data_IF_728649184914
#
_entry.id   IF_728649184914
#
_cell.length_a   1.000
_cell.length_b   1.000
_cell.length_c   1.000
_cell.angle_alpha   90.00
_cell.angle_beta   90.00
_cell.angle_gamma   90.00
#
_symmetry.space_group_name_H-M   'P 1'
#
loop_
_entity.id
_entity.type
_entity.pdbx_description
1 polymer ?
#
# COMPACT_ATOMS: atom_id res chain seq x y z
N UNK A 1 -0.69 -17.87 -6.36
CA UNK A 1 -1.83 -17.55 -6.09
C UNK A 1 -2.26 -16.73 -7.44
N UNK A 2 -3.49 -17.06 -8.05
CA UNK A 2 -3.78 -16.99 -9.35
C UNK A 2 -3.99 -15.52 -9.08
N UNK A 3 -3.37 -14.86 -10.78
CA UNK A 3 -3.47 -13.52 -10.81
C UNK A 3 -4.96 -12.97 -11.02
N UNK A 4 -5.88 -11.80 -9.95
CA UNK A 4 -6.58 -11.54 -10.56
C UNK A 4 -7.11 -10.98 -11.98
N UNK A 5 -7.91 -10.94 -12.14
CA UNK A 5 -8.70 -11.08 -13.52
C UNK A 5 -8.85 -9.39 -13.54
N UNK A 6 -8.18 -8.47 -12.92
CA UNK A 6 -8.31 -6.85 -13.39
C UNK A 6 -7.78 -6.43 -14.15
N UNK A 7 -8.79 -5.69 -15.30
CA UNK A 7 -7.99 -4.81 -16.36
C UNK A 7 -8.22 -3.72 -15.99
N UNK A 8 -7.34 -2.77 -17.14
CA UNK A 8 -7.15 -1.07 -16.97
C UNK A 8 -8.92 -0.42 -17.98
N UNK A 9 -9.28 -1.46 -18.67
CA UNK A 9 -10.29 -1.12 -19.32
C UNK A 9 -11.63 -1.29 -18.42
N UNK A 10 -11.72 -2.30 -17.29
CA UNK A 10 -12.69 -1.91 -16.04
C UNK A 10 -12.77 -0.89 -15.69
N UNK A 11 -11.96 0.23 -15.13
CA UNK A 11 -11.73 1.25 -14.12
C UNK A 11 -10.26 1.56 -13.98
N UNK A 12 -9.82 2.73 -14.52
CA UNK A 12 -8.51 3.49 -14.62
C UNK A 12 -8.53 4.82 -14.07
N UNK A 13 -9.15 4.84 -12.83
CA UNK A 13 -9.37 6.26 -12.19
C UNK A 13 -8.46 7.23 -12.13
N UNK A 14 -6.94 6.63 -11.95
CA UNK A 14 -5.86 7.44 -11.75
C UNK A 14 -4.66 7.70 -12.76
N UNK A 15 -5.79 6.91 -14.29
CA UNK A 15 -4.93 6.98 -15.37
C UNK A 15 -3.72 6.62 -15.36
N UNK A 16 -3.37 5.20 -14.96
CA UNK A 16 -2.18 4.64 -14.45
C UNK A 16 -1.70 3.65 -15.73
N UNK A 17 -2.87 3.29 -16.57
CA UNK A 17 -2.78 2.95 -18.10
C UNK A 17 -1.64 2.97 -18.55
N UNK A 18 -1.45 4.40 -18.82
CA UNK A 18 -0.09 5.05 -19.43
C UNK A 18 1.43 4.52 -18.40
N UNK A 19 1.15 4.65 -17.62
CA UNK A 19 2.22 4.28 -16.86
C UNK A 19 2.70 3.01 -16.91
N UNK A 20 1.26 1.73 -17.36
CA UNK A 20 1.86 0.75 -17.09
C UNK A 20 2.43 0.65 -18.82
N UNK A 21 1.98 0.78 -19.90
CA UNK A 21 2.65 1.13 -21.24
C UNK A 21 3.86 1.58 -21.23
N UNK A 22 4.47 2.14 -20.21
CA UNK A 22 5.70 2.76 -20.23
C UNK A 22 6.37 1.85 -19.41
N UNK A 23 6.14 1.05 -18.47
CA UNK A 23 6.72 -0.08 -17.70
C UNK A 23 7.29 -1.46 -18.90
N UNK A 24 5.95 -1.90 -19.11
CA UNK A 24 5.93 -2.76 -20.14
C UNK A 24 7.29 -2.25 -21.67
N UNK A 25 7.57 -0.97 -21.95
CA UNK A 25 8.07 -0.62 -23.28
C UNK A 25 9.26 -0.89 -22.18
N UNK A 26 9.74 -0.63 -21.44
CA UNK A 26 11.27 -0.53 -20.55
C UNK A 26 11.30 -1.72 -20.03
N UNK A 27 10.44 -2.77 -19.53
CA UNK A 27 10.55 -4.34 -19.53
C UNK A 27 10.88 -4.81 -21.01
N UNK A 28 10.03 -4.80 -22.12
CA UNK A 28 10.64 -5.11 -23.50
C UNK A 28 11.74 -4.81 -23.79
N UNK A 29 12.33 -3.75 -23.39
CA UNK A 29 13.67 -3.17 -23.83
C UNK A 29 14.96 -4.01 -23.72
N UNK A 30 15.93 -4.20 -24.38
CA UNK A 30 17.13 -4.62 -24.13
C UNK A 30 18.14 -3.90 -23.38
N UNK A 31 17.13 -3.73 -22.03
CA UNK A 31 18.40 -2.74 -21.15
C UNK A 31 18.20 -3.52 -19.95
N UNK A 32 19.49 -3.78 -19.01
CA UNK A 32 19.68 -4.14 -17.99
C UNK A 32 18.90 -3.57 -16.59
N UNK A 33 17.59 -4.06 -16.04
CA UNK A 33 16.87 -2.68 -15.28
C UNK A 33 16.35 -3.74 -14.31
N UNK A 34 16.75 -5.57 -14.42
CA UNK A 34 16.19 -6.09 -13.33
C UNK A 34 17.23 -6.11 -12.23
N UNK A 35 16.95 -6.41 -10.77
CA UNK A 35 15.18 -5.97 -10.62
C UNK A 35 14.81 -5.26 -10.90
N UNK A 36 13.66 -4.49 -11.37
CA UNK A 36 12.78 -3.17 -10.84
C UNK A 36 12.42 -3.26 -10.02
N UNK A 37 11.88 -1.76 -9.24
CA UNK A 37 10.89 -1.49 -8.13
C UNK A 37 9.98 -0.92 -8.28
N UNK A 38 8.47 -1.22 -8.45
CA UNK A 38 7.95 -0.31 -8.43
C UNK A 38 7.19 -0.31 -7.10
N UNK A 39 7.71 1.22 -6.69
CA UNK A 39 7.66 1.71 -4.81
C UNK A 39 6.30 2.73 -4.99
N UNK A 40 5.76 2.28 -3.76
CA UNK A 40 4.57 3.01 -3.27
C UNK A 40 4.68 2.83 -1.91
N UNK A 41 3.71 3.58 -0.69
CA UNK A 41 3.06 4.01 0.00
C UNK A 41 2.62 3.19 0.36
N UNK A 42 1.75 2.06 1.63
CA UNK A 42 0.76 1.35 2.11
C UNK A 42 -0.43 2.19 1.24
N UNK A 43 -1.47 1.04 1.18
CA UNK A 43 -2.30 1.58 0.38
C UNK A 43 -2.74 2.67 -0.86
N UNK A 44 -1.74 2.70 -1.41
CA UNK A 44 -1.83 3.56 -3.15
C UNK A 44 -2.35 2.18 -4.06
N UNK A 45 -2.59 1.26 -3.72
CA UNK A 45 -2.52 0.69 -4.99
C UNK A 45 -2.05 -0.28 -5.74
N UNK A 46 -0.88 -0.38 -5.27
CA UNK A 46 0.13 -1.55 -5.19
C UNK A 46 -0.18 -2.54 -6.07
N UNK A 47 -0.73 -3.23 -5.52
CA UNK A 47 -1.47 -4.61 -5.77
C UNK A 47 -2.09 -4.94 -7.21
N UNK A 48 -2.90 -3.70 -7.21
CA UNK A 48 -4.18 -3.39 -8.01
C UNK A 48 -3.61 -3.24 -9.44
N UNK A 49 -2.30 -2.37 -9.62
CA UNK A 49 -1.49 -1.47 -10.44
C UNK A 49 -0.76 -2.98 -10.73
N UNK A 50 -0.24 -3.78 -10.28
CA UNK A 50 0.88 -5.57 -10.38
C UNK A 50 -0.31 -6.38 -11.48
N UNK A 51 -1.73 -6.60 -11.22
CA UNK A 51 -1.93 -7.60 -11.55
C UNK A 51 -2.97 -6.59 -13.06
N UNK A 52 -3.34 -5.71 -13.22
CA UNK A 52 -3.51 -4.71 -13.63
C UNK A 52 -2.16 -4.84 -15.12
N UNK A 53 -1.58 -4.38 -14.15
CA UNK A 53 -0.33 -4.48 -15.65
C UNK A 53 0.16 -6.06 -16.52
N UNK A 54 0.42 -6.77 -15.44
CA UNK A 54 0.50 -8.40 -16.10
C UNK A 54 -0.83 -8.82 -16.75
N UNK A 55 -2.20 -7.90 -16.45
CA UNK A 55 -2.87 -8.67 -17.58
C UNK A 55 -2.90 -7.72 -18.64
N UNK A 56 -2.36 -6.55 -18.92
CA UNK A 56 -2.54 -5.62 -20.28
C UNK A 56 -0.75 -6.43 -20.82
N UNK A 57 -0.16 -6.75 -19.87
CA UNK A 57 1.16 -7.21 -20.88
C UNK A 57 0.51 -8.75 -21.62
N UNK A 58 0.05 -10.10 -20.71
CA UNK A 58 -0.64 -10.82 -21.47
C UNK A 58 -1.10 -10.88 -22.61
N UNK A 59 -1.90 -9.46 -23.06
CA UNK A 59 -2.61 -9.44 -24.67
C UNK A 59 -1.52 -9.91 -25.34
N UNK A 60 -0.19 -9.47 -25.47
CA UNK A 60 0.78 -8.92 -26.44
C UNK A 60 1.22 -10.99 -26.36
N UNK A 61 1.26 -11.99 -25.34
CA UNK A 61 0.99 -13.14 -25.00
C UNK A 61 3.14 -13.68 -25.74
N UNK A 62 4.15 -12.55 -24.82
CA UNK A 62 5.20 -12.08 -25.19
C UNK A 62 6.30 -12.78 -24.42
N UNK A 63 6.01 -13.08 -23.43
CA UNK A 63 6.43 -13.65 -21.95
C UNK A 63 5.85 -14.64 -21.33
N UNK A 64 6.80 -15.27 -20.45
CA UNK A 64 5.95 -15.84 -19.51
C UNK A 64 5.69 -14.95 -18.11
N UNK A 65 4.81 -14.51 -17.39
CA UNK A 65 4.31 -13.57 -16.24
C UNK A 65 4.00 -14.57 -15.37
N UNK A 66 4.87 -14.28 -14.65
CA UNK A 66 4.61 -15.05 -13.18
C UNK A 66 4.59 -13.97 -11.92
N UNK A 67 3.19 -14.26 -11.25
CA UNK A 67 2.83 -13.19 -10.00
C UNK A 67 3.45 -14.21 -8.98
N UNK A 68 4.33 -13.65 -8.11
CA UNK A 68 4.83 -14.25 -6.51
C UNK A 68 4.02 -13.36 -5.03
N UNK A 69 2.91 -13.82 -4.69
CA UNK A 69 2.80 -12.94 -3.61
C UNK A 69 3.77 -13.43 -2.16
N UNK A 70 4.75 -12.80 -2.07
CA UNK A 70 6.26 -13.07 -1.10
C UNK A 70 5.53 -12.94 0.35
N UNK A 71 4.58 -12.19 0.65
CA UNK A 71 3.87 -12.43 1.55
C UNK A 71 2.96 -13.68 1.93
N UNK A 72 2.04 -14.12 1.32
CA UNK A 72 1.63 -15.32 1.38
C UNK A 72 2.78 -16.80 1.42
N UNK A 73 3.37 -16.27 1.01
CA UNK A 73 4.77 -17.64 0.85
C UNK A 73 5.77 -17.64 2.10
N UNK A 74 5.74 -16.52 2.65
CA UNK A 74 6.73 -16.29 4.18
C UNK A 74 6.37 -17.29 5.09
N UNK A 75 5.54 -17.82 5.39
CA UNK A 75 5.78 -19.12 6.41
C UNK A 75 6.49 -20.20 6.02
N UNK A 76 6.67 -20.55 4.49
CA UNK A 76 7.47 -21.53 4.32
C UNK A 76 9.32 -21.61 4.63
N UNK A 77 9.55 -20.35 5.27
CA UNK A 77 11.41 -19.80 5.41
C UNK A 77 12.34 -20.22 3.81
N UNK A 78 11.62 -20.21 2.82
CA UNK A 78 12.26 -21.00 1.50
C UNK A 78 11.45 -19.94 0.39
N UNK A 79 12.59 -18.82 0.36
CA UNK A 79 12.09 -17.86 -1.03
C UNK A 79 12.40 -18.53 -2.56
N UNK A 80 13.75 -19.21 -2.48
CA UNK A 80 14.01 -19.58 -3.94
C UNK A 80 12.79 -20.79 -4.36
N UNK A 81 12.42 -21.64 -3.14
CA UNK A 81 11.17 -22.86 -3.37
C UNK A 81 10.00 -22.31 -4.00
N UNK A 82 9.81 -20.76 -3.19
CA UNK A 82 8.61 -20.11 -3.15
C UNK A 82 8.72 -19.88 -4.98
N UNK A 83 9.96 -19.31 -5.48
CA UNK A 83 10.05 -18.67 -6.99
C UNK A 83 9.65 -20.16 -7.60
N UNK A 84 10.42 -20.97 -7.67
CA UNK A 84 10.34 -22.22 -8.22
C UNK A 84 9.17 -22.91 -9.06
N UNK A 85 8.50 -22.73 -7.56
CA UNK A 85 6.96 -23.17 -7.63
C UNK A 85 6.25 -22.91 -8.89
N UNK A 86 6.14 -21.29 -8.27
CA UNK A 86 5.29 -20.42 -9.34
C UNK A 86 5.96 -20.59 -10.97
N UNK A 87 7.63 -21.06 -11.40
CA UNK A 87 8.05 -21.20 -12.62
C UNK A 87 7.39 -22.62 -13.25
N UNK A 88 7.17 -23.38 -12.19
CA UNK A 88 7.27 -24.71 -12.44
C UNK A 88 5.69 -24.72 -13.14
N UNK A 89 4.68 -23.97 -12.85
CA UNK A 89 3.20 -24.15 -13.08
C UNK A 89 3.33 -23.08 -14.66
N UNK A 90 4.20 -22.27 -15.34
CA UNK A 90 3.98 -21.95 -16.40
C UNK A 90 5.12 -22.89 -17.76
N UNK A 91 5.18 -24.05 -17.18
CA UNK A 91 5.91 -24.85 -18.07
C UNK A 91 4.85 -25.72 -18.81
N UNK A 92 5.15 -26.22 -20.31
CA UNK A 92 3.94 -26.57 -21.04
C UNK A 92 3.34 -27.89 -20.49
N UNK A 93 4.27 -29.09 -20.19
CA UNK A 93 4.12 -30.51 -20.29
C UNK A 93 4.72 -30.55 -19.25
N UNK A 94 4.36 -32.10 -18.56
CA UNK A 94 4.40 -32.78 -17.27
C UNK A 94 6.48 -33.04 -17.32
N UNK A 95 6.82 -33.62 -18.59
CA UNK A 95 7.83 -34.14 -18.72
C UNK A 95 9.13 -32.73 -18.96
N UNK A 96 8.83 -31.58 -19.46
CA UNK A 96 9.32 -30.51 -19.04
C UNK A 96 9.26 -29.37 -17.84
N UNK A 97 8.41 -30.08 -16.76
CA UNK A 97 7.94 -30.25 -15.39
C UNK A 97 8.52 -30.88 -14.81
N UNK A 98 9.37 -32.28 -14.94
CA UNK A 98 9.95 -32.73 -14.48
C UNK A 98 11.81 -32.61 -14.68
N UNK A 99 12.04 -32.30 -15.89
CA UNK A 99 13.18 -31.83 -16.56
C UNK A 99 14.02 -30.83 -15.80
N UNK A 100 12.55 -29.37 -15.29
CA UNK A 100 13.35 -28.96 -14.38
C UNK A 100 13.49 -28.85 -12.94
N UNK A 101 12.46 -29.88 -12.88
CA UNK A 101 12.86 -30.47 -11.24
C UNK A 101 13.97 -31.15 -10.44
N UNK A 102 14.34 -32.23 -11.67
CA UNK A 102 16.12 -32.68 -11.41
C UNK A 102 16.86 -31.75 -11.80
N UNK A 103 16.71 -30.47 -12.00
CA UNK A 103 18.06 -29.73 -12.27
C UNK A 103 17.45 -28.35 -10.66
N UNK A 104 16.51 -28.35 -10.45
CA UNK A 104 16.23 -27.28 -9.62
C UNK A 104 16.27 -27.33 -7.93
N UNK A 105 16.03 -29.32 -7.74
CA UNK A 105 16.14 -29.56 -6.49
C UNK A 105 17.42 -30.00 -6.34
N UNK A 106 18.32 -30.00 -6.76
CA UNK A 106 19.80 -30.26 -6.34
C UNK A 106 20.03 -28.42 -5.74
N UNK A 107 19.65 -27.74 -6.54
CA UNK A 107 19.98 -25.99 -6.24
C UNK A 107 19.38 -25.84 -4.59
N UNK A 108 18.10 -26.24 -4.60
CA UNK A 108 17.21 -25.55 -3.63
C UNK A 108 18.01 -26.77 -2.17
N UNK A 109 18.33 -27.55 -2.43
CA UNK A 109 18.74 -28.38 -1.16
C UNK A 109 20.24 -27.95 -0.77
N UNK A 110 20.72 -27.38 -1.88
CA UNK A 110 22.16 -26.84 -1.32
C UNK A 110 22.23 -25.74 -1.01
N UNK A 111 21.46 -24.29 -1.28
CA UNK A 111 20.57 -23.47 -1.25
C UNK A 111 20.58 -22.80 0.46
N UNK A 112 19.75 -23.97 0.85
CA UNK A 112 19.72 -23.54 2.53
C UNK A 112 20.44 -23.83 3.20
N UNK A 113 21.64 -24.44 3.01
CA UNK A 113 22.95 -24.98 3.87
C UNK A 113 24.04 -23.92 4.09
N UNK A 114 23.57 -23.05 2.45
CA UNK A 114 24.86 -21.59 2.91
C UNK A 114 24.52 -20.15 3.20
N UNK A 115 22.97 -20.49 2.99
CA UNK A 115 22.39 -19.11 3.34
C UNK A 115 22.48 -19.19 5.22
N UNK A 116 22.65 -20.49 6.04
CA UNK A 116 22.99 -20.39 7.43
C UNK A 116 23.95 -20.25 7.87
N UNK A 117 25.03 -19.78 6.81
CA UNK A 117 26.39 -19.41 7.60
C UNK A 117 27.08 -17.82 7.63
N UNK A 118 25.84 -17.30 6.95
CA UNK A 118 25.70 -16.01 6.80
C UNK A 118 25.03 -14.89 7.84
N UNK A 119 24.61 -15.56 9.08
CA UNK A 119 24.39 -14.09 9.74
C UNK A 119 23.16 -14.45 9.62
N UNK A 120 22.29 -14.95 10.64
CA UNK A 120 21.27 -14.73 12.02
C UNK A 120 21.04 -16.69 12.22
N UNK A 121 21.74 -16.52 13.61
CA UNK A 121 21.25 -17.51 14.84
C UNK A 121 20.13 -18.55 14.45
N UNK A 122 20.94 -19.64 14.33
CA UNK A 122 20.82 -20.88 15.14
C UNK A 122 19.63 -21.95 15.06
N UNK A 123 18.49 -21.86 13.71
CA UNK A 123 17.15 -22.30 13.40
C UNK A 123 17.05 -23.32 12.52
N UNK A 124 17.93 -23.50 11.51
CA UNK A 124 17.66 -24.29 10.16
C UNK A 124 18.27 -25.59 10.62
N UNK A 125 17.31 -26.83 11.32
CA UNK A 125 17.59 -27.84 11.61
C UNK A 125 16.28 -28.12 10.90
N UNK A 126 15.93 -28.09 9.66
CA UNK A 126 14.80 -28.43 9.08
C UNK A 126 15.63 -29.47 8.26
N UNK A 127 15.04 -31.04 8.26
CA UNK A 127 16.32 -31.72 7.36
C UNK A 127 15.91 -31.82 5.77
N UNK A 128 16.85 -31.77 4.93
CA UNK A 128 16.94 -31.56 3.85
C UNK A 128 15.73 -32.46 2.69
N UNK A 129 15.57 -33.54 3.67
CA UNK A 129 14.50 -34.84 3.40
C UNK A 129 13.49 -33.96 3.33
N UNK A 130 12.96 -33.51 4.58
CA UNK A 130 11.67 -32.80 4.89
C UNK A 130 11.16 -31.91 3.29
N UNK A 131 11.88 -30.60 3.31
CA UNK A 131 11.86 -29.65 2.53
C UNK A 131 11.68 -30.05 0.91
N UNK A 132 12.30 -31.45 0.70
CA UNK A 132 12.11 -31.87 -0.69
C UNK A 132 10.90 -32.56 -0.93
N UNK A 133 10.52 -33.12 0.23
CA UNK A 133 9.12 -33.87 0.49
C UNK A 133 8.10 -33.06 0.21
N UNK A 134 8.24 -31.46 1.04
CA UNK A 134 7.60 -30.57 1.07
C UNK A 134 7.57 -29.75 -0.17
N UNK A 135 8.71 -30.04 -0.91
CA UNK A 135 8.56 -29.28 -2.68
C UNK A 135 7.84 -30.62 -3.71
N UNK A 136 8.19 -31.51 -3.24
CA UNK A 136 6.90 -32.74 -4.08
C UNK A 136 5.47 -32.79 -4.23
N UNK A 137 5.10 -32.64 -2.48
CA UNK A 137 4.09 -32.55 -1.93
C UNK A 137 3.48 -31.14 -2.75
N UNK A 138 3.82 -30.10 -2.61
CA UNK A 138 3.49 -28.86 -3.08
C UNK A 138 3.30 -28.58 -4.43
N UNK A 139 4.01 -29.52 -5.18
CA UNK A 139 3.79 -29.63 -6.51
C UNK A 139 2.78 -30.91 -6.92
N UNK A 140 2.87 -31.66 -6.50
CA UNK A 140 1.82 -32.86 -6.22
C UNK A 140 -0.07 -32.69 -6.02
N UNK A 141 -0.05 -31.05 -5.88
CA UNK A 141 -1.14 -30.57 -6.07
C UNK A 141 -1.76 -30.38 -7.50
N UNK A 142 -0.62 -29.98 -8.23
CA UNK A 142 -0.48 -29.25 -9.36
C UNK A 142 -0.11 -29.88 -10.78
N UNK A 143 0.72 -31.18 -10.41
CA UNK A 143 0.90 -32.04 -10.88
C UNK A 143 0.15 -33.67 -11.02
N UNK A 144 -0.58 -34.54 -11.57
CA UNK A 144 -0.59 -35.52 -10.73
C UNK A 144 0.95 -36.54 -11.60
N UNK A 145 0.75 -37.34 -10.42
CA UNK A 145 2.13 -38.47 -10.36
C UNK A 145 2.99 -38.23 -10.99
N UNK A 146 4.33 -37.94 -10.58
CA UNK A 146 5.47 -37.98 -11.10
C UNK A 146 6.14 -37.98 -9.67
N UNK A 147 7.28 -39.00 -9.74
CA UNK A 147 8.63 -39.21 -8.96
C UNK A 147 8.98 -39.40 -7.83
N UNK A 148 8.42 -40.85 -7.30
CA UNK A 148 9.55 -41.65 -6.28
C UNK A 148 10.48 -42.00 -7.04
N UNK A 149 11.79 -41.46 -6.07
CA UNK A 149 13.31 -41.50 -6.53
C UNK A 149 13.76 -40.18 -6.77
N UNK A 150 14.80 -39.72 -5.68
CA UNK A 150 16.09 -39.10 -5.51
C UNK A 150 16.55 -39.10 -4.25
N UNK A 151 16.75 -39.89 -3.69
CA UNK A 151 17.07 -39.88 -2.30
C UNK A 151 18.55 -40.91 -2.56
N UNK A 152 19.50 -40.38 -3.00
CA UNK A 152 21.01 -40.72 -2.07
C UNK A 152 22.04 -39.63 -2.50
N UNK A 153 22.93 -39.10 -1.69
CA UNK A 153 24.12 -38.51 -1.58
C UNK A 153 24.06 -36.99 -1.74
N UNK A 154 24.28 -36.68 -0.51
CA UNK A 154 24.70 -34.93 -0.27
C UNK A 154 25.77 -35.41 0.73
N UNK A 155 27.09 -35.60 0.43
CA UNK A 155 28.41 -35.14 0.71
C UNK A 155 29.37 -34.63 -0.27
N UNK A 156 29.82 -33.49 0.29
CA UNK A 156 30.87 -33.04 -0.85
C UNK A 156 30.72 -31.05 -1.19
N UNK A 157 31.36 -30.03 -0.62
CA UNK A 157 30.74 -29.17 -0.40
C UNK A 157 30.89 -27.83 -0.14
N UNK A 158 31.27 -27.42 -1.67
CA UNK A 158 31.49 -26.22 -2.68
C UNK A 158 30.96 -26.62 -3.54
N UNK A 159 32.47 -27.36 -4.45
CA UNK A 159 31.73 -27.64 -6.24
C UNK A 159 30.93 -27.78 -6.27
N UNK A 160 29.67 -28.49 -5.64
CA UNK A 160 28.61 -28.75 -5.77
C UNK A 160 27.52 -27.37 -6.02
N UNK A 161 27.49 -26.75 -4.96
CA UNK A 161 26.69 -25.58 -5.03
C UNK A 161 26.82 -25.08 -6.65
N UNK A 162 27.81 -24.36 -6.73
CA UNK A 162 28.19 -23.35 -7.66
C UNK A 162 27.69 -24.10 -9.22
N UNK A 163 27.99 -25.45 -9.40
CA UNK A 163 27.17 -26.46 -10.58
C UNK A 163 25.88 -26.73 -10.74
N UNK A 164 25.22 -27.04 -9.43
CA UNK A 164 23.83 -27.29 -8.90
C UNK A 164 23.09 -25.90 -9.15
N UNK A 165 23.70 -24.29 -8.47
CA UNK A 165 22.94 -23.18 -9.26
C UNK A 165 23.16 -22.91 -10.71
N UNK A 166 24.38 -23.40 -11.23
CA UNK A 166 24.55 -23.37 -13.03
C UNK A 166 23.72 -23.99 -13.97
N UNK A 167 23.43 -25.59 -13.30
CA UNK A 167 22.20 -26.35 -13.60
C UNK A 167 20.87 -25.96 -13.43
N UNK A 168 20.68 -25.02 -12.67
CA UNK A 168 19.15 -24.22 -12.43
C UNK A 168 19.18 -23.00 -13.46
N UNK A 169 20.17 -22.18 -13.81
CA UNK A 169 20.43 -21.20 -14.57
C UNK A 169 19.90 -21.25 -15.83
N UNK A 170 20.53 -22.57 -16.14
CA UNK A 170 20.79 -23.25 -17.47
C UNK A 170 19.46 -23.62 -18.08
N UNK A 171 18.56 -24.45 -16.90
CA UNK A 171 16.98 -24.97 -16.95
C UNK A 171 16.67 -23.00 -17.04
N UNK A 172 16.58 -22.00 -16.42
CA UNK A 172 15.91 -21.12 -16.60
C UNK A 172 16.19 -20.34 -17.96
N UNK A 173 17.37 -20.49 -18.06
CA UNK A 173 17.75 -19.77 -19.50
C UNK A 173 17.40 -20.47 -20.99
N UNK A 174 17.32 -22.04 -20.39
CA UNK A 174 16.30 -22.97 -21.31
C UNK A 174 15.08 -22.50 -22.00
N UNK A 175 14.11 -22.28 -20.82
CA UNK A 175 13.40 -22.16 -20.63
C UNK A 175 12.97 -20.50 -21.36
N UNK A 176 13.63 -19.72 -20.89
CA UNK A 176 13.48 -18.23 -21.07
C UNK A 176 13.74 -17.80 -22.72
N UNK A 177 14.83 -19.08 -23.55
CA UNK A 177 15.08 -18.96 -24.64
C UNK A 177 13.82 -19.33 -25.38
N UNK A 178 12.83 -19.80 -25.30
CA UNK A 178 11.67 -20.74 -26.12
C UNK A 178 10.79 -18.82 -25.55
N UNK A 179 10.41 -18.75 -24.62
CA UNK A 179 9.51 -17.64 -24.27
C UNK A 179 9.86 -16.63 -23.06
N UNK A 180 10.79 -15.62 -22.95
CA UNK A 180 11.26 -15.23 -22.01
C UNK A 180 10.19 -14.41 -20.59
N UNK A 181 11.14 -15.01 -19.42
CA UNK A 181 10.47 -14.96 -18.08
C UNK A 181 10.59 -13.12 -17.32
N UNK A 182 8.99 -13.30 -16.77
CA UNK A 182 9.13 -11.61 -16.24
C UNK A 182 8.44 -12.07 -14.91
N UNK A 183 8.92 -12.63 -13.71
CA UNK A 183 8.53 -12.79 -12.29
C UNK A 183 8.26 -11.37 -11.49
N UNK A 184 7.02 -11.21 -11.36
CA UNK A 184 6.27 -9.70 -10.37
C UNK A 184 6.30 -10.59 -8.33
N UNK A 185 7.19 -10.25 -7.95
CA UNK A 185 6.89 -10.57 -6.36
C UNK A 185 6.67 -8.91 -6.31
N UNK A 186 5.30 -9.37 -5.50
CA UNK A 186 4.06 -8.41 -4.59
C UNK A 186 4.62 -8.56 -3.16
N UNK A 187 4.04 -7.48 -2.34
CA UNK A 187 4.01 -7.76 -0.66
C UNK A 187 5.12 -7.79 0.42
N UNK A 188 6.39 -7.85 -0.61
CA UNK A 188 7.86 -8.45 -0.37
C UNK A 188 8.06 -7.58 0.92
N UNK A 189 7.51 -6.36 1.19
CA UNK A 189 7.82 -5.40 2.66
C UNK A 189 6.97 -5.72 3.73
N UNK A 190 6.01 -6.56 3.67
CA UNK A 190 5.09 -7.23 4.61
C UNK A 190 5.56 -8.69 5.02
N UNK A 191 6.58 -9.15 4.08
CA UNK A 191 6.95 -10.41 4.64
C UNK A 191 7.77 -10.29 6.33
N UNK A 192 8.42 -11.14 6.78
CA UNK A 192 9.57 -11.71 8.07
C UNK A 192 10.89 -10.82 7.69
N UNK A 193 11.32 -9.86 8.27
CA UNK A 193 12.54 -9.01 7.90
C UNK A 193 13.85 -9.95 6.98
N UNK A 194 14.17 -11.55 8.02
CA UNK A 194 14.95 -12.18 7.09
C UNK A 194 14.42 -12.83 5.98
N UNK A 195 13.16 -13.11 5.59
CA UNK A 195 12.87 -13.57 4.73
C UNK A 195 12.80 -12.52 3.29
N UNK A 196 12.42 -11.04 3.56
CA UNK A 196 12.45 -10.65 2.36
C UNK A 196 13.76 -10.06 1.97
N UNK A 197 15.28 -9.89 2.86
CA UNK A 197 16.35 -9.72 2.85
C UNK A 197 16.81 -11.05 2.04
N UNK A 198 16.75 -12.37 2.56
CA UNK A 198 16.62 -13.42 1.88
C UNK A 198 16.39 -13.91 0.35
N UNK A 199 14.94 -13.43 0.37
CA UNK A 199 14.76 -13.08 -0.89
C UNK A 199 15.10 -12.53 -2.36
N UNK A 200 15.46 -10.89 -1.78
CA UNK A 200 16.87 -10.00 -2.41
C UNK A 200 17.79 -10.74 -2.81
N UNK A 201 18.43 -11.20 -1.42
CA UNK A 201 19.89 -12.29 -2.08
C UNK A 201 19.84 -12.95 -3.43
N UNK A 202 18.18 -13.99 -3.50
CA UNK A 202 18.39 -14.93 -4.22
C UNK A 202 17.87 -14.84 -5.75
N UNK A 203 17.49 -13.32 -5.24
CA UNK A 203 16.72 -13.28 -6.77
C UNK A 203 18.12 -12.80 -7.67
N UNK A 204 19.09 -12.36 -6.72
CA UNK A 204 20.50 -11.61 -7.54
C UNK A 204 21.40 -12.52 -7.86
N UNK A 205 21.67 -13.14 -6.80
CA UNK A 205 22.52 -14.47 -6.76
C UNK A 205 22.40 -15.54 -7.50
N UNK A 206 21.42 -16.25 -7.90
CA UNK A 206 20.67 -17.12 -8.44
C UNK A 206 19.78 -16.98 -9.39
N UNK A 207 19.30 -15.65 -10.04
CA UNK A 207 18.67 -15.37 -10.99
C UNK A 207 19.21 -14.38 -11.92
N UNK A 208 20.25 -14.41 -12.27
CA UNK A 208 20.86 -13.54 -12.69
C UNK A 208 21.26 -14.43 -13.91
N UNK A 209 20.22 -14.41 -14.88
CA UNK A 209 19.78 -15.44 -16.07
C UNK A 209 19.03 -14.63 -17.17
N UNK A 210 19.94 -14.68 -18.45
CA UNK A 210 19.65 -14.07 -19.49
C UNK A 210 18.38 -14.49 -20.13
N UNK A 211 17.39 -13.44 -20.64
CA UNK A 211 15.90 -13.27 -20.70
C UNK A 211 15.11 -13.78 -19.02
N UNK A 212 15.24 -13.38 -17.43
CA UNK A 212 14.63 -14.05 -17.18
C UNK A 212 14.76 -12.17 -16.08
N UNK A 213 13.91 -11.34 -15.99
CA UNK A 213 13.61 -10.48 -15.25
C UNK A 213 12.49 -10.69 -13.98
N UNK A 214 13.27 -9.63 -13.06
CA UNK A 214 12.44 -9.09 -11.84
C UNK A 214 11.38 -7.82 -11.55
N UNK A 215 10.17 -7.97 -11.51
CA UNK A 215 9.89 -6.53 -11.16
C UNK A 215 9.16 -7.05 -9.78
N UNK A 216 9.68 -6.13 -8.37
CA UNK A 216 9.59 -5.84 -7.07
C UNK A 216 8.38 -4.38 -6.95
N UNK A 217 7.14 -5.57 -6.30
CA UNK A 217 5.69 -4.37 -5.89
C UNK A 217 6.04 -4.44 -4.81
N UNK A 218 7.21 -3.04 -3.96
CA UNK A 218 6.69 -2.60 -2.69
C UNK A 218 6.76 -1.74 -1.97
N UNK A 219 7.00 -1.48 -0.69
CA UNK A 219 7.14 -0.39 0.13
C UNK A 219 8.89 0.17 -0.25
N UNK A 220 9.33 0.92 -0.07
CA UNK A 220 11.01 0.60 -0.17
C UNK A 220 11.36 0.83 1.01
N UNK A 221 10.68 1.88 1.64
CA UNK A 221 10.79 2.28 3.09
C UNK A 221 10.74 0.94 4.31
N UNK A 222 9.56 0.35 3.87
CA UNK A 222 9.57 -0.74 4.79
C UNK A 222 10.53 -1.75 4.29
N UNK A 223 11.02 -2.15 3.13
CA UNK A 223 11.99 -3.00 2.88
C UNK A 223 13.33 -2.97 3.43
N UNK A 224 13.68 -0.91 3.30
CA UNK A 224 15.13 -0.78 4.17
C UNK A 224 14.85 -1.00 5.77
N UNK A 225 14.23 -0.81 6.59
CA UNK A 225 13.31 -1.26 7.85
C UNK A 225 13.93 -2.64 8.26
N UNK A 226 13.62 -3.51 7.56
CA UNK A 226 13.97 -5.00 7.32
C UNK A 226 15.23 -5.02 7.01
N UNK A 227 15.91 -4.49 6.27
CA UNK A 227 17.41 -5.17 6.00
C UNK A 227 17.34 -3.92 7.65
N UNK A 228 17.59 -3.18 8.05
CA UNK A 228 18.22 -2.75 9.18
C UNK A 228 17.97 -3.22 10.22
N UNK A 229 16.83 -4.57 10.30
CA UNK A 229 16.25 -5.30 11.31
C UNK A 229 17.44 -6.06 11.35
N UNK A 230 17.53 -7.06 10.21
CA UNK A 230 18.70 -7.95 9.99
C UNK A 230 20.02 -7.55 10.38
N UNK A 231 20.95 -6.56 10.20
CA UNK A 231 21.93 -6.07 9.97
C UNK A 231 22.59 -5.11 10.85
N UNK A 232 21.66 -4.46 11.77
CA UNK A 232 21.48 -3.28 12.21
C UNK A 232 21.51 -1.53 12.21
N UNK A 233 20.99 -0.90 12.53
CA UNK A 233 20.78 0.54 12.65
C UNK A 233 21.80 0.94 11.87
N UNK A 234 23.08 0.20 11.98
CA UNK A 234 24.27 1.12 11.37
C UNK A 234 24.22 1.30 10.06
N UNK A 235 23.94 0.01 9.77
CA UNK A 235 23.78 -0.11 7.87
C UNK A 235 22.87 0.69 7.10
N UNK A 236 23.59 1.45 6.37
CA UNK A 236 23.14 2.07 4.82
C UNK A 236 22.35 1.06 4.45
N UNK A 237 20.94 1.10 4.81
CA UNK A 237 20.01 0.09 3.92
C UNK A 237 19.97 0.73 2.79
N UNK A 238 19.85 2.14 2.37
CA UNK A 238 19.51 2.41 0.99
C UNK A 238 20.53 1.93 0.10
N UNK A 239 21.81 2.15 0.47
CA UNK A 239 23.39 1.28 0.26
C UNK A 239 23.36 -0.04 -0.13
N UNK A 240 22.38 -0.68 0.70
CA UNK A 240 22.45 -1.82 0.55
C UNK A 240 21.67 -2.27 -0.40
N UNK A 241 20.09 -1.86 -0.94
CA UNK A 241 19.43 -2.24 -1.81
C UNK A 241 19.40 -1.40 -3.27
N UNK A 242 20.80 -0.46 -3.04
CA UNK A 242 21.19 0.26 -4.75
C UNK A 242 22.24 -0.74 -5.27
N UNK A 243 22.32 -1.86 -4.31
CA UNK A 243 23.64 -3.27 -5.10
C UNK A 243 22.18 -4.37 -5.46
N UNK A 244 21.19 -4.13 -5.44
CA UNK A 244 20.49 -5.37 -5.77
C UNK A 244 19.40 -4.29 -7.01
N UNK A 245 18.51 -3.28 -6.84
CA UNK A 245 17.69 -2.39 -7.39
C UNK A 245 18.51 -1.88 -8.71
N UNK A 246 18.42 -2.12 -10.07
CA UNK A 246 18.54 -1.16 -11.34
C UNK A 246 17.83 -0.21 -11.52
N UNK A 247 16.67 -0.38 -10.79
CA UNK A 247 15.89 0.90 -11.53
C UNK A 247 14.63 0.92 -11.20
N UNK A 248 13.95 1.66 -10.69
CA UNK A 248 12.75 2.17 -9.60
C UNK A 248 12.07 3.11 -10.60
N UNK A 249 10.47 2.70 -10.15
CA UNK A 249 9.55 3.31 -10.61
C UNK A 249 8.43 3.73 -9.03
N UNK A 250 8.41 5.11 -8.77
CA UNK A 250 7.06 5.90 -7.67
C UNK A 250 5.89 5.53 -8.33
N UNK A 251 5.10 5.15 -7.76
CA UNK A 251 3.62 5.11 -8.43
C UNK A 251 3.16 6.86 -8.07
N UNK A 252 2.63 7.26 -9.06
CA UNK A 252 1.98 8.71 -8.79
C UNK A 252 0.93 8.57 -7.43
N UNK A 253 0.93 9.72 -6.60
CA UNK A 253 0.03 10.17 -5.70
C UNK A 253 -0.86 11.13 -6.15
N UNK A 254 -0.47 11.79 -7.39
CA UNK A 254 -1.18 12.82 -8.24
C UNK A 254 -2.15 12.04 -9.44
N UNK A 255 -2.96 12.35 -9.71
CA UNK A 255 -3.80 12.52 -11.27
C UNK A 255 -3.98 13.91 -12.08
N UNK A 256 -3.50 13.37 -13.19
CA UNK A 256 -4.33 14.77 -14.60
C UNK A 256 -5.21 14.74 -15.10
N UNK A 257 -6.31 15.41 -14.29
CA UNK A 257 -7.83 16.03 -14.31
C UNK A 257 -7.65 16.25 -15.86
N UNK A 258 -8.73 16.02 -16.59
CA UNK A 258 -9.31 16.00 -17.65
C UNK A 258 -8.78 18.24 -18.06
N UNK A 259 -8.85 18.72 -17.37
CA UNK A 259 -8.65 20.04 -17.06
C UNK A 259 -7.25 19.94 -16.84
N UNK A 260 -6.46 19.98 -17.24
CA UNK A 260 -4.74 20.05 -16.90
C UNK A 260 -4.48 20.39 -15.95
N UNK A 261 -5.54 19.99 -14.64
CA UNK A 261 -4.57 19.89 -13.36
C UNK A 261 -4.70 19.15 -12.75
N UNK A 262 -3.60 18.99 -11.86
CA UNK A 262 -3.07 17.58 -11.23
C UNK A 262 -3.78 17.69 -9.80
N UNK A 263 -4.84 16.99 -9.42
CA UNK A 263 -5.30 16.50 -8.35
C UNK A 263 -4.86 15.87 -7.70
N UNK A 264 -4.66 15.30 -6.35
CA UNK A 264 -4.31 14.13 -5.50
C UNK A 264 -5.36 12.94 -5.61
N UNK A 265 -4.57 11.91 -6.30
CA UNK A 265 -5.29 10.79 -6.40
C UNK A 265 -6.41 10.53 -5.10
N UNK A 266 -6.11 10.29 -3.81
CA UNK A 266 -6.99 9.95 -2.78
C UNK A 266 -7.87 11.15 -2.78
N UNK A 267 -7.98 12.43 -3.20
CA UNK A 267 -9.28 13.64 -3.24
C UNK A 267 -10.15 12.83 -4.40
N UNK A 268 -9.80 12.50 -5.56
CA UNK A 268 -10.15 11.87 -7.04
C UNK A 268 -11.00 10.76 -6.40
N UNK A 269 -10.19 9.39 -5.31
CA UNK A 269 -10.56 8.45 -5.14
C UNK A 269 -11.96 8.91 -3.97
N UNK A 270 -12.32 9.51 -3.12
CA UNK A 270 -13.11 10.33 -1.80
C UNK A 270 -14.50 10.59 -3.13
N UNK A 271 -14.34 11.47 -4.02
CA UNK A 271 -14.86 11.83 -4.80
C UNK A 271 -16.02 10.93 -5.20
N UNK A 272 -15.13 9.50 -6.15
CA UNK A 272 -15.98 8.41 -6.48
C UNK A 272 -16.48 7.69 -5.66
N UNK A 273 -15.84 7.25 -4.47
CA UNK A 273 -16.66 6.30 -3.25
C UNK A 273 -17.82 7.31 -3.08
N UNK A 274 -17.75 8.35 -2.42
CA UNK A 274 -18.94 9.10 -1.96
C UNK A 274 -20.27 9.21 -3.27
N UNK A 275 -19.84 9.19 -4.08
CA UNK A 275 -20.71 9.57 -5.56
C UNK A 275 -21.37 7.85 -5.90
N UNK A 276 -20.44 6.75 -5.86
CA UNK A 276 -20.37 5.97 -5.94
C UNK A 276 -21.69 5.07 -5.43
N UNK A 277 -21.55 5.78 -3.45
CA UNK A 277 -22.22 4.95 -2.09
C UNK A 277 -23.68 4.99 -2.18
N UNK A 278 -24.67 3.98 -2.30
CA UNK A 278 -25.64 3.46 -2.54
C UNK A 278 -26.62 4.62 -0.86
N UNK A 279 -25.78 4.51 0.02
CA UNK A 279 -25.95 5.46 1.27
C UNK A 279 -26.05 6.91 1.27
N UNK A 280 -24.71 7.30 0.60
CA UNK A 280 -24.99 9.04 0.67
C UNK A 280 -24.85 9.68 -0.68
N UNK A 281 -25.49 8.81 -1.79
CA UNK A 281 -25.96 9.25 -3.15
C UNK A 281 -27.16 10.76 -2.74
N UNK A 282 -27.68 10.77 -1.57
CA UNK A 282 -28.53 12.26 -1.54
C UNK A 282 -28.20 12.97 -0.83
N UNK A 283 -26.54 12.62 0.00
CA UNK A 283 -26.41 13.94 0.55
C UNK A 283 -25.35 14.71 -0.12
N UNK A 284 -24.68 14.51 -1.50
CA UNK A 284 -24.24 15.50 -2.70
C UNK A 284 -22.94 16.10 -1.91
N UNK A 285 -21.67 14.93 -0.90
CA UNK A 285 -20.62 15.27 -0.33
C UNK A 285 -19.75 15.99 -1.01
N UNK A 286 -19.95 15.55 -1.91
CA UNK A 286 -18.49 15.55 -3.17
C UNK A 286 -19.07 17.08 -3.86
N UNK A 287 -20.33 17.56 -4.05
CA UNK A 287 -20.61 18.59 -4.84
C UNK A 287 -20.59 19.88 -3.83
N UNK A 288 -20.58 19.91 -2.52
CA UNK A 288 -20.79 20.97 -1.48
C UNK A 288 -19.49 21.31 -0.72
N UNK A 289 -19.60 22.30 -0.28
CA UNK A 289 -18.14 23.17 0.49
C UNK A 289 -17.53 22.06 1.08
N UNK A 290 -18.66 21.51 1.87
CA UNK A 290 -17.75 20.43 3.39
C UNK A 290 -16.68 19.68 2.67
N UNK A 291 -16.66 19.30 1.05
CA UNK A 291 -15.84 18.66 0.74
C UNK A 291 -14.20 18.93 0.90
N UNK A 292 -13.88 20.58 0.77
CA UNK A 292 -12.92 21.42 1.07
C UNK A 292 -12.52 21.01 2.65
N UNK A 293 -12.86 20.34 3.48
CA UNK A 293 -12.82 19.95 4.78
C UNK A 293 -12.22 18.41 4.57
N UNK A 294 -12.55 17.60 3.63
CA UNK A 294 -11.85 16.35 3.47
C UNK A 294 -10.17 16.50 3.07
N UNK A 295 -10.99 17.54 2.13
CA UNK A 295 -10.06 18.00 1.11
C UNK A 295 -8.22 18.08 1.96
N UNK A 296 -8.75 18.99 2.65
CA UNK A 296 -7.56 19.27 3.56
C UNK A 296 -6.64 18.83 4.64
N UNK A 297 -8.10 17.66 5.10
CA UNK A 297 -7.23 16.34 5.80
C UNK A 297 -6.58 15.55 5.32
N UNK A 298 -7.11 15.63 3.94
CA UNK A 298 -6.41 14.39 2.64
C UNK A 298 -4.95 15.23 2.57
N UNK A 299 -4.83 16.44 2.53
CA UNK A 299 -3.29 16.95 2.04
C UNK A 299 -2.68 16.94 3.49
N UNK A 300 -3.03 17.59 4.54
CA UNK A 300 -2.64 17.93 5.79
C UNK A 300 -1.45 16.72 6.60
N UNK A 301 -2.41 15.47 6.33
CA UNK A 301 -1.78 14.03 6.70
C UNK A 301 -1.62 13.26 5.81
N UNK A 302 -1.90 12.99 4.33
CA UNK A 302 -1.00 12.53 3.39
C UNK A 302 -1.96 11.01 3.22
N UNK A 303 -2.99 11.45 3.54
CA UNK A 303 -4.03 10.25 3.42
C UNK A 303 -3.61 9.01 2.00
N UNK A 304 -3.84 7.88 2.61
CA UNK A 304 -3.82 6.76 1.37
C UNK A 304 -4.62 6.76 1.08
N UNK A 305 -5.40 5.90 -0.33
CA UNK A 305 -6.75 5.76 -1.19
C UNK A 305 -7.05 4.57 0.22
N UNK A 306 -6.57 3.74 0.95
CA UNK A 306 -7.34 3.21 2.09
C UNK A 306 -7.53 3.88 3.38
N UNK A 307 -6.88 4.65 3.56
CA UNK A 307 -7.55 5.79 4.70
C UNK A 307 -8.54 6.14 4.08
N UNK A 308 -8.82 6.72 2.99
CA UNK A 308 -9.60 7.54 2.68
C UNK A 308 -10.96 6.43 2.49
N UNK A 309 -10.76 5.17 2.20
CA UNK A 309 -12.32 4.25 1.91
C UNK A 309 -12.44 4.08 3.60
N UNK A 310 -11.53 4.29 4.77
CA UNK A 310 -12.14 4.31 6.15
C UNK A 310 -13.15 5.43 6.20
N UNK A 311 -12.75 6.47 5.85
CA UNK A 311 -13.29 7.64 6.19
C UNK A 311 -14.47 7.34 5.61
N UNK A 312 -14.81 7.13 4.20
CA UNK A 312 -15.84 7.13 3.78
C UNK A 312 -16.65 6.25 4.09
N UNK A 313 -16.27 4.73 4.68
CA UNK A 313 -17.29 4.20 5.26
C UNK A 313 -17.51 4.56 6.46
N UNK A 314 -16.75 5.29 7.63
CA UNK A 314 -17.10 5.46 8.72
C UNK A 314 -18.69 6.94 8.22
N UNK A 315 -18.62 7.47 6.89
CA UNK A 315 -19.49 8.44 7.23
C UNK A 315 -20.81 7.26 6.80
N UNK A 316 -20.66 6.26 5.97
CA UNK A 316 -21.51 5.67 5.53
C UNK A 316 -22.17 5.22 6.97
N UNK A 317 -21.25 4.46 7.99
CA UNK A 317 -21.44 4.44 8.76
C UNK A 317 -22.57 5.37 10.04
N UNK A 318 -21.96 6.40 10.07
CA UNK A 318 -22.67 7.66 10.61
C UNK A 318 -24.01 8.04 10.41
N UNK A 319 -24.31 7.84 8.75
CA UNK A 319 -25.21 8.43 8.32
C UNK A 319 -26.51 6.87 8.31
N UNK A 320 -26.02 5.51 8.68
CA UNK A 320 -27.09 4.59 9.48
C UNK A 320 -27.33 4.34 10.61
N UNK A 321 -26.32 5.22 11.19
CA UNK A 321 -26.95 5.37 12.60
C UNK A 321 -27.18 6.27 13.48
N UNK A 322 -27.04 7.57 12.82
CA UNK A 322 -27.59 8.64 13.33
C UNK A 322 -29.22 8.82 13.37
N UNK A 323 -29.74 8.90 14.53
CA UNK A 323 -31.10 9.57 14.24
C UNK A 323 -31.60 10.66 13.64
N UNK A 324 -30.57 11.82 14.11
CA UNK A 324 -30.35 13.25 13.11
C UNK A 324 -29.52 13.20 12.69
N UNK A 325 -29.30 13.32 10.76
CA UNK A 325 -28.52 13.03 10.23
C UNK A 325 -27.88 14.68 9.58
N UNK A 326 -26.50 15.15 10.07
CA UNK A 326 -25.89 16.71 10.05
C UNK A 326 -25.91 16.53 8.61
N UNK A 327 -25.31 15.43 7.67
CA UNK A 327 -24.68 15.60 6.34
C UNK A 327 -25.60 15.01 5.41
N UNK A 328 -27.43 15.70 5.61
CA UNK A 328 -28.56 15.83 4.89
C UNK A 328 -28.12 17.20 3.81
N UNK A 329 -28.57 17.15 2.46
CA UNK A 329 -28.34 18.10 1.57
C UNK A 329 -28.97 19.76 2.42
N UNK A 330 -30.14 19.31 2.60
CA UNK A 330 -30.53 20.89 3.49
C UNK A 330 -29.82 20.80 4.99
N UNK A 331 -29.28 20.50 5.78
CA UNK A 331 -28.47 20.48 6.95
C UNK A 331 -27.45 22.25 6.84
N UNK A 332 -27.66 22.95 7.91
CA UNK A 332 -27.03 23.66 7.95
C UNK A 332 -25.92 23.36 8.26
N UNK A 333 -24.83 24.88 7.22
CA UNK A 333 -23.72 24.32 6.35
C UNK A 333 -22.49 23.91 8.23
N UNK A 334 -22.46 24.57 8.98
CA UNK A 334 -21.53 24.44 10.09
C UNK A 334 -21.65 23.03 11.14
N UNK A 335 -22.55 22.92 11.07
CA UNK A 335 -22.92 21.71 11.50
C UNK A 335 -22.78 20.49 10.96
N UNK A 336 -22.81 20.20 9.39
CA UNK A 336 -22.40 19.36 8.20
C UNK A 336 -20.83 19.46 8.54
N UNK A 337 -20.26 20.59 8.57
CA UNK A 337 -18.36 20.92 8.32
C UNK A 337 -18.02 20.12 9.48
N UNK A 338 -18.74 20.63 10.96
CA UNK A 338 -18.32 20.00 11.60
C UNK A 338 -18.11 18.43 12.45
N UNK A 339 -19.60 18.20 11.36
CA UNK A 339 -19.54 16.54 11.81
C UNK A 339 -19.16 16.29 10.75
N UNK A 340 -18.62 16.41 9.56
CA UNK A 340 -17.61 15.75 8.45
C UNK A 340 -16.27 15.85 9.49
N UNK A 341 -15.81 16.84 9.98
CA UNK A 341 -14.31 16.85 10.38
C UNK A 341 -14.50 16.04 11.69
N UNK A 342 -15.63 15.86 12.87
CA UNK A 342 -15.34 14.51 13.35
C UNK A 342 -15.17 13.42 12.97
N UNK A 343 -16.14 12.78 12.33
CA UNK A 343 -16.10 11.38 11.23
C UNK A 343 -14.60 11.42 10.54
N UNK A 344 -13.85 12.64 10.35
CA UNK A 344 -12.72 12.33 10.13
C UNK A 344 -11.47 11.91 11.01
N UNK A 345 -11.69 12.67 11.75
CA UNK A 345 -10.92 12.91 13.22
C UNK A 345 -10.72 11.44 13.86
N UNK A 346 -12.22 11.31 14.25
CA UNK A 346 -12.44 9.75 14.13
C UNK A 346 -11.91 8.47 13.50
N UNK A 347 -12.33 8.57 12.46
CA UNK A 347 -11.05 7.75 11.38
C UNK A 347 -9.70 7.50 11.42
N UNK A 348 -8.93 9.01 11.22
CA UNK A 348 -7.81 8.85 11.21
C UNK A 348 -6.65 9.22 12.62
N UNK A 349 -7.59 9.91 13.81
CA UNK A 349 -6.92 9.81 15.00
C UNK A 349 -7.89 9.80 15.97
N UNK A 350 -8.12 8.70 16.48
CA UNK A 350 -8.82 8.23 17.24
C UNK A 350 -8.60 8.66 18.60
N UNK A 351 -7.19 9.21 19.20
CA UNK A 351 -7.16 9.71 20.45
C UNK A 351 -7.62 10.99 20.38
N UNK A 352 -7.42 12.06 19.46
CA UNK A 352 -7.68 13.02 19.49
C UNK A 352 -9.56 13.28 19.37
N UNK A 353 -10.29 12.11 18.81
CA UNK A 353 -11.83 11.99 19.01
C UNK A 353 -12.22 11.76 20.05
N UNK A 354 -11.41 10.62 20.86
CA UNK A 354 -11.51 10.47 22.38
C UNK A 354 -11.06 11.87 23.21
N UNK A 355 -10.22 12.33 23.27
CA UNK A 355 -10.31 14.14 23.80
C UNK A 355 -11.76 14.85 23.69
N UNK A 356 -12.01 14.76 22.47
CA UNK A 356 -13.48 16.25 22.12
C UNK A 356 -14.29 14.92 22.62
N UNK A 357 -14.26 13.84 23.33
CA UNK A 357 -15.76 13.18 23.96
C UNK A 357 -15.19 13.25 25.43
N UNK A 358 -13.92 13.79 25.49
CA UNK A 358 -13.60 13.85 27.05
C UNK A 358 -13.90 15.29 27.57
N UNK A 359 -13.91 16.42 26.59
CA UNK A 359 -14.01 17.81 27.20
C UNK A 359 -12.35 18.02 27.57
N UNK A 360 -11.26 17.42 26.52
CA UNK A 360 -10.11 17.50 26.97
C UNK A 360 -9.37 18.12 25.23
N UNK A 361 -9.90 18.54 24.60
CA UNK A 361 -9.77 19.17 23.59
C UNK A 361 -7.89 20.02 23.82
N UNK A 362 -7.21 19.52 23.04
CA UNK A 362 -5.89 20.37 22.82
C UNK A 362 -6.10 20.85 21.23
N UNK A 363 -5.71 21.95 21.71
CA UNK A 363 -6.20 23.26 20.22
C UNK A 363 -5.10 22.98 19.20
N UNK A 364 -4.01 22.58 19.50
CA UNK A 364 -2.80 21.88 18.66
C UNK A 364 -3.21 20.46 18.06
N UNK A 365 -3.69 19.55 18.35
CA UNK A 365 -4.73 18.62 17.74
C UNK A 365 -5.42 18.73 16.75
N UNK A 366 -6.36 19.69 16.86
CA UNK A 366 -7.27 20.51 15.84
C UNK A 366 -6.65 20.98 14.59
N UNK A 367 -5.83 21.74 15.04
CA UNK A 367 -4.60 22.61 14.55
C UNK A 367 -3.73 21.51 13.34
N UNK A 368 -3.61 20.39 13.67
CA UNK A 368 -2.76 19.65 13.16
C UNK A 368 -3.59 18.52 12.14
N UNK A 369 -4.83 18.25 12.43
CA UNK A 369 -5.92 17.69 11.44
C UNK A 369 -5.48 18.87 10.22
N UNK A 370 -5.81 19.83 9.90
CA UNK A 370 -5.09 20.78 9.31
C UNK A 370 -4.53 21.10 8.28
N UNK A 371 -3.11 20.51 9.51
CA UNK A 371 -1.70 21.43 9.07
C UNK A 371 -1.89 23.12 9.27
N UNK A 372 -2.38 23.58 10.23
CA UNK A 372 -2.79 24.85 10.43
C UNK A 372 -1.93 25.14 12.25
N UNK A 373 -0.25 25.96 12.46
CA UNK A 373 -0.17 25.78 13.62
C UNK A 373 -1.22 27.10 14.64
N UNK A 374 -1.58 28.20 13.61
CA UNK A 374 -1.83 29.15 14.64
C UNK A 374 -3.30 30.04 13.46
N UNK A 375 -3.50 30.88 14.18
CA UNK A 375 -4.54 31.55 13.22
C UNK A 375 -3.92 33.13 12.15
N UNK A 376 -4.03 33.15 11.31
CA UNK A 376 -3.38 34.26 10.20
C UNK A 376 -3.81 35.20 11.13
N UNK A 377 -2.83 36.78 10.88
CA UNK A 377 -3.17 38.10 11.72
C UNK A 377 -3.88 39.13 10.54
N UNK A 378 -3.80 38.75 9.25
CA UNK A 378 -4.36 39.67 8.44
C UNK A 378 -5.55 39.02 7.58
N UNK A 379 -6.49 39.10 7.67
CA UNK A 379 -7.85 38.68 7.28
C UNK A 379 -8.30 40.08 6.13
N UNK A 380 -8.06 39.37 4.91
CA UNK A 380 -8.69 39.73 3.72
C UNK A 380 -10.09 39.68 3.60
N UNK A 381 -10.55 40.53 4.41
CA UNK A 381 -12.05 40.49 4.21
C UNK A 381 -12.94 38.95 4.81
N UNK A 382 -12.60 38.22 4.68
CA UNK A 382 -12.94 37.13 5.64
C UNK A 382 -11.49 36.04 6.03
N UNK A 383 -11.93 34.95 7.54
CA UNK A 383 -10.60 33.79 7.68
C UNK A 383 -11.03 32.96 6.43
N UNK A 384 -9.61 32.03 6.46
CA UNK A 384 -9.58 31.04 6.09
C UNK A 384 -10.45 29.68 6.51
N UNK A 385 -11.63 29.19 5.85
CA UNK A 385 -12.31 28.38 6.12
C UNK A 385 -11.96 27.64 6.99
N UNK A 386 -10.49 26.82 7.15
CA UNK A 386 -9.98 26.02 8.25
C UNK A 386 -9.20 26.56 9.45
N UNK A 387 -9.11 27.48 9.24
CA UNK A 387 -8.40 28.27 10.13
C UNK A 387 -9.71 29.08 11.32
N UNK A 388 -10.91 28.86 10.14
CA UNK A 388 -12.18 29.31 11.48
C UNK A 388 -12.67 27.80 11.79
N UNK A 389 -12.73 26.68 11.58
CA UNK A 389 -13.05 25.60 12.07
C UNK A 389 -12.06 25.56 13.48
N UNK A 390 -10.25 25.89 13.35
CA UNK A 390 -9.63 25.78 14.30
C UNK A 390 -10.12 26.96 15.54
N UNK A 391 -10.28 27.76 15.04
CA UNK A 391 -10.79 28.96 15.92
C UNK A 391 -12.67 28.60 16.70
N UNK A 392 -13.46 27.76 15.98
CA UNK A 392 -14.44 27.36 16.41
C UNK A 392 -14.30 26.22 17.66
N UNK A 393 -12.90 25.64 16.96
CA UNK A 393 -12.47 24.21 18.53
C UNK A 393 -11.74 24.46 19.54
N UNK A 394 -10.69 25.65 18.91
CA UNK A 394 -10.37 26.24 20.23
C UNK A 394 -10.37 26.82 20.89
N UNK A 395 -11.72 27.89 20.85
CA UNK A 395 -12.35 28.31 21.61
C UNK A 395 -12.83 27.45 22.79
N UNK A 396 -12.83 26.18 22.90
CA UNK A 396 -13.15 25.63 23.51
C UNK A 396 -12.53 24.43 24.53
N UNK A 397 -11.31 24.77 23.73
CA UNK A 397 -9.88 23.85 24.02
C UNK A 397 -9.74 23.90 25.23
N UNK A 398 -9.17 22.78 26.36
CA UNK A 398 -8.42 23.25 27.51
C UNK A 398 -7.34 22.92 27.70
N UNK A 399 -6.57 23.00 26.14
CA UNK A 399 -5.29 23.13 25.77
C UNK A 399 -4.77 23.77 24.96
N UNK A 400 -3.75 24.91 25.17
CA UNK A 400 -3.19 25.29 24.09
C UNK A 400 -3.90 26.38 23.17
N UNK A 401 -5.44 26.66 23.75
CA UNK A 401 -6.45 27.69 23.14
C UNK A 401 -5.66 29.04 22.42
N UNK A 402 -4.74 29.76 23.06
CA UNK A 402 -4.12 30.20 22.36
C UNK A 402 -3.52 30.70 20.89
N UNK A 403 -3.29 29.54 20.73
CA UNK A 403 -3.11 28.83 19.17
C UNK A 403 -4.14 29.71 18.69
N UNK A 404 -5.23 29.20 18.45
CA UNK A 404 -6.15 29.81 17.95
C UNK A 404 -7.36 30.97 18.36
N UNK A 405 -6.89 31.48 19.50
CA UNK A 405 -7.62 33.25 19.94
C UNK A 405 -6.97 33.62 18.97
N UNK A 406 -7.73 34.68 18.27
CA UNK A 406 -7.60 36.00 17.54
C UNK A 406 -7.29 37.06 18.47
N UNK A 407 -5.72 37.31 18.19
CA UNK A 407 -5.44 38.54 18.72
C UNK A 407 -5.71 39.81 17.93
N UNK A 408 -6.08 39.83 16.80
CA UNK A 408 -6.81 41.16 16.10
C UNK A 408 -7.66 40.39 15.74
N UNK A 409 -9.48 41.71 15.35
CA UNK A 409 -10.58 41.34 14.84
C UNK A 409 -11.38 40.16 14.98
N UNK A 410 -11.13 39.68 16.58
CA UNK A 410 -12.12 38.94 17.10
C UNK A 410 -13.88 38.93 16.55
N UNK A 411 -13.76 40.06 16.64
CA UNK A 411 -15.94 40.21 16.04
C UNK A 411 -15.54 39.56 14.73
N UNK A 412 -14.43 40.23 13.56
CA UNK A 412 -15.12 39.53 12.52
C UNK A 412 -14.88 37.69 12.45
N UNK A 413 -13.65 37.18 13.32
CA UNK A 413 -14.16 35.48 13.67
C UNK A 413 -15.62 34.95 13.96
N UNK A 414 -15.85 36.40 15.31
CA UNK A 414 -17.38 35.45 15.68
C UNK A 414 -18.72 35.67 14.78
N UNK A 415 -18.46 36.80 14.26
CA UNK A 415 -19.56 36.99 13.03
C UNK A 415 -19.18 36.01 11.27
N UNK A 416 -18.44 35.68 11.08
CA UNK A 416 -17.82 34.47 10.12
C UNK A 416 -18.45 32.87 10.98
N UNK A 417 -17.89 33.06 11.92
CA UNK A 417 -18.26 31.20 12.84
C UNK A 417 -19.87 31.65 12.82
N UNK A 418 -20.65 32.41 13.39
CA UNK A 418 -22.02 32.68 13.45
C UNK A 418 -22.71 32.47 11.87
N UNK A 419 -21.91 32.89 10.87
CA UNK A 419 -22.61 32.85 9.37
C UNK A 419 -22.94 31.58 9.02
N UNK A 420 -21.57 30.31 9.68
CA UNK A 420 -21.51 28.77 8.86
C UNK A 420 -23.05 28.19 9.64
N UNK A 421 -24.15 28.88 10.70
CA UNK A 421 -24.77 28.64 11.76
C UNK A 421 -25.64 29.18 11.65
N UNK A 422 -26.03 30.09 10.79
CA UNK A 422 -27.20 31.37 9.73
C UNK A 422 -28.39 30.05 9.45
N UNK A 423 -29.38 30.40 9.70
CA UNK A 423 -31.08 29.75 10.39
C UNK A 423 -31.29 28.69 10.76
N UNK A 424 -30.64 28.47 11.98
CA UNK A 424 -30.78 27.52 13.08
C UNK A 424 -31.52 28.24 14.00
N UNK A 425 -32.77 28.01 14.76
CA UNK A 425 -32.87 28.02 15.94
C UNK A 425 -31.99 27.45 16.73
N UNK A 426 -31.24 28.33 17.71
CA UNK A 426 -29.80 27.94 18.88
C UNK A 426 -28.50 28.48 18.15
N UNK A 427 -27.77 29.49 18.72
CA UNK A 427 -27.06 29.77 18.52
C UNK A 427 -25.96 29.33 19.48
N UNK A 428 -24.93 28.04 19.21
CA UNK A 428 -24.36 26.92 19.85
C UNK A 428 -22.94 27.35 19.80
N UNK A 429 -22.73 28.41 20.86
CA UNK A 429 -21.50 28.76 21.38
C UNK A 429 -20.73 27.56 21.74
N UNK A 430 -20.92 25.99 21.78
CA UNK A 430 -20.61 24.74 22.17
C UNK A 430 -20.23 24.43 20.86
N UNK A 431 -19.33 24.70 20.00
CA UNK A 431 -19.25 24.13 18.70
C UNK A 431 -18.69 22.48 18.94
N UNK A 432 -17.87 22.38 19.98
CA UNK A 432 -16.90 20.96 20.50
C UNK A 432 -18.04 19.91 20.56
N UNK A 433 -19.71 20.01 21.10
CA UNK A 433 -20.78 19.39 21.09
C UNK A 433 -21.24 18.68 19.74
N UNK A 434 -20.96 19.47 18.86
CA UNK A 434 -21.50 18.41 17.78
C UNK A 434 -20.79 17.86 17.29
N UNK A 435 -19.25 17.88 17.14
CA UNK A 435 -18.14 16.92 17.00
C UNK A 435 -18.41 15.58 17.85
N UNK A 436 -18.74 16.18 19.13
CA UNK A 436 -19.17 14.64 20.17
C UNK A 436 -20.04 13.49 19.91
N UNK A 437 -21.29 14.87 19.63
CA UNK A 437 -22.39 13.77 19.25
C UNK A 437 -22.09 12.69 18.22
N UNK A 438 -21.80 13.73 16.94
CA UNK A 438 -20.94 12.60 15.87
C UNK A 438 -19.98 11.44 16.19
N UNK A 439 -19.26 11.81 17.26
CA UNK A 439 -18.59 10.66 17.69
C UNK A 439 -19.01 9.93 18.71
N UNK A 440 -19.25 9.89 19.37
CA UNK A 440 -20.85 9.45 20.06
C UNK A 440 -21.59 8.05 19.46
N UNK A 441 -21.99 8.45 18.40
CA UNK A 441 -22.83 7.84 17.18
C UNK A 441 -22.15 6.43 16.74
N UNK A 442 -20.65 7.36 16.45
CA UNK A 442 -19.86 6.00 15.81
C UNK A 442 -19.21 5.13 16.70
N UNK A 443 -18.88 5.56 18.07
CA UNK A 443 -18.98 4.45 18.98
C UNK A 443 -20.03 3.77 19.82
N UNK A 444 -20.89 3.96 19.08
CA UNK A 444 -22.52 3.11 19.81
C UNK A 444 -22.53 3.49 20.76
N UNK A 445 -22.36 4.89 21.88
CA UNK A 445 -22.10 4.58 23.12
C UNK A 445 -23.68 5.78 23.10
#
# INVERSE_FOLDING_TARGET
MEIQNLKFEDRDEFKRKSIAEKVISVLQANIDISPMVIDGSWGTGKTEFCHKLINLMHVSDTHHLIYVDAFKADHADEPLMTVLAEVIKVLPDDDSKQSFMKKALPAVRYGLKTIAKAGVSHLLRQDVADVADDFDKQIQGAADKAIDATVESVLKDHVKADKNLKALQVALADIAAIKPIILFVDELDRCRPNFAVDMLEIIKHTFDVEGVKFVLITNTQQLKASINHCYGQSVDAQRYLDKFVKFTIALPETVDTNAHRESIAAIEHYKNLVRSSHVLGGMKLYECGSIRTIEQIIIANRLSLREVETVVRHIEIYVTLAQSNNLQSNTIFGYKVLTILAIAIYSIQPEVALSILQKRIDAKDIGNCFGISSLSNDIQGRPDEQELICYMLGYTALHNKEHFTPTEDADIWKQESARYFQGGYWRTDDFASICAEAIQTLTMC
#
